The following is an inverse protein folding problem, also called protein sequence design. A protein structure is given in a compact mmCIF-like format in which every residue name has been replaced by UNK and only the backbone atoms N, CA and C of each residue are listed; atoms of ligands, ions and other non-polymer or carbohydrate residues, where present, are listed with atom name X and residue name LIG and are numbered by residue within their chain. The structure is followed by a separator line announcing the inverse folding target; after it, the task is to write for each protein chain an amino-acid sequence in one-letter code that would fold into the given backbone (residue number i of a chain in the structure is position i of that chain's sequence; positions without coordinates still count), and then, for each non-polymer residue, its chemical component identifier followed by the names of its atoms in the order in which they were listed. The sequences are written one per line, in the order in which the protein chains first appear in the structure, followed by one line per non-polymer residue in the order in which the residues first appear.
data_IF_348619091165
#
_entry.id   IF_348619091165
#
_cell.length_a   1.000
_cell.length_b   1.000
_cell.length_c   1.000
_cell.angle_alpha   90.00
_cell.angle_beta   90.00
_cell.angle_gamma   90.00
#
_symmetry.space_group_name_H-M   'P 1'
#
loop_
_entity.id
_entity.type
_entity.pdbx_description
1 polymer ?
#
# COMPACT_ATOMS: atom_id res chain seq x y z
N UNK A 1 31.64 -7.54 4.10
CA UNK A 1 30.95 -6.47 3.71
C UNK A 1 30.04 -6.39 4.01
N UNK A 2 29.37 -5.65 4.03
CA UNK A 2 27.74 -5.66 5.10
C UNK A 2 26.48 -4.50 3.80
N UNK A 3 26.27 -5.36 3.13
CA UNK A 3 25.60 -5.13 2.09
C UNK A 3 24.53 -3.60 2.85
N UNK A 4 24.87 -2.28 1.78
CA UNK A 4 24.04 -1.14 2.15
C UNK A 4 22.30 -1.28 1.73
N UNK A 5 22.26 -2.28 0.80
CA UNK A 5 20.88 -2.61 0.47
C UNK A 5 20.72 -4.06 -0.57
N UNK A 6 19.84 -4.77 1.06
CA UNK A 6 19.77 -6.36 0.80
C UNK A 6 18.46 -6.39 0.25
N UNK A 7 18.69 -6.92 -1.01
CA UNK A 7 17.15 -7.37 -1.67
C UNK A 7 16.17 -7.83 -0.85
N UNK A 8 16.06 -8.76 0.26
CA UNK A 8 15.05 -9.40 0.70
C UNK A 8 14.96 -8.93 1.80
N UNK A 9 15.52 -7.97 2.27
CA UNK A 9 15.06 -7.06 3.30
C UNK A 9 13.81 -6.03 2.38
N UNK A 10 14.33 -5.79 1.43
CA UNK A 10 13.68 -4.77 0.64
C UNK A 10 12.05 -5.92 -0.13
N UNK A 11 12.57 -6.60 -0.29
CA UNK A 11 11.26 -7.74 -0.52
C UNK A 11 10.11 -7.74 0.54
N UNK A 12 10.68 -7.80 1.89
CA UNK A 12 10.14 -8.36 3.03
C UNK A 12 9.22 -7.40 3.20
N UNK A 13 10.02 -5.70 2.95
CA UNK A 13 9.33 -4.34 3.53
C UNK A 13 8.31 -4.44 2.14
N UNK A 14 8.50 -4.77 1.15
CA UNK A 14 7.19 -4.31 0.18
C UNK A 14 6.25 -5.36 0.56
N UNK A 15 6.55 -6.81 1.09
CA UNK A 15 5.25 -7.15 1.52
C UNK A 15 4.63 -6.55 3.32
N UNK A 16 5.28 -6.03 3.96
CA UNK A 16 5.06 -5.23 4.87
C UNK A 16 4.05 -4.26 4.28
N UNK A 17 4.39 -3.32 3.42
CA UNK A 17 3.88 -2.08 2.68
C UNK A 17 2.75 -2.42 2.21
N UNK A 18 2.56 -3.89 1.59
CA UNK A 18 1.37 -3.88 0.57
C UNK A 18 0.56 -4.66 1.72
N UNK A 19 1.03 -5.19 3.02
CA UNK A 19 -0.44 -5.72 3.73
C UNK A 19 -0.81 -4.24 4.49
N UNK A 20 -0.44 -2.88 4.22
CA UNK A 20 -1.14 -1.55 5.14
C UNK A 20 -2.20 -1.71 3.51
N UNK A 21 -2.50 -2.23 3.10
CA UNK A 21 -3.52 -2.01 2.19
C UNK A 21 -4.71 -2.80 2.62
N UNK A 22 -4.71 -3.93 3.01
CA UNK A 22 -5.29 -4.65 3.79
C UNK A 22 -5.99 -3.90 4.82
N UNK A 23 -5.29 -3.51 5.80
CA UNK A 23 -5.20 -2.32 6.97
C UNK A 23 -6.13 -1.56 6.54
N UNK A 24 -6.47 -0.73 5.64
CA UNK A 24 -7.22 0.47 5.30
C UNK A 24 -8.39 -0.03 4.22
N UNK A 25 -8.31 -0.69 3.99
CA UNK A 25 -9.23 -1.66 3.05
C UNK A 25 -10.37 -2.11 4.07
N UNK A 26 -10.00 -2.67 4.85
CA UNK A 26 -10.35 -3.21 6.31
C UNK A 26 -11.19 -1.80 6.95
N UNK A 27 -10.70 -0.83 7.54
CA UNK A 27 -10.70 0.26 8.41
C UNK A 27 -11.85 1.17 7.42
N UNK A 28 -11.91 0.95 6.17
CA UNK A 28 -12.95 1.66 5.16
C UNK A 28 -14.50 0.75 5.12
N UNK A 29 -13.99 -0.34 5.72
CA UNK A 29 -15.47 -1.61 5.63
C UNK A 29 -15.73 -1.12 7.73
N UNK A 30 -14.60 -1.15 8.00
CA UNK A 30 -15.55 -1.33 9.44
C UNK A 30 -16.30 0.21 9.71
N UNK A 31 -15.88 1.24 8.96
CA UNK A 31 -16.41 2.56 9.34
C UNK A 31 -17.47 3.06 8.93
N UNK A 32 -17.75 1.72 7.61
CA UNK A 32 -19.12 1.72 7.18
C UNK A 32 -19.54 3.35 6.04
N UNK A 33 -20.89 2.93 5.85
CA UNK A 33 -20.83 4.42 4.47
C UNK A 33 -21.59 5.72 5.37
N UNK A 34 -21.42 5.82 7.09
CA UNK A 34 -21.57 6.63 7.67
C UNK A 34 -23.50 7.35 7.88
N UNK A 35 -24.23 6.25 7.48
CA UNK A 35 -25.21 5.89 7.05
C UNK A 35 -26.15 6.52 8.30
N UNK A 36 -26.72 7.59 8.81
CA UNK A 36 -26.76 7.44 9.89
C UNK A 36 -28.29 7.16 10.28
N UNK A 37 -29.23 6.38 8.90
CA UNK A 37 -30.26 6.11 9.61
C UNK A 37 -31.31 6.93 9.56
N UNK A 38 -31.71 6.92 11.09
CA UNK A 38 -33.13 7.54 11.43
C UNK A 38 -32.48 7.90 12.61
N UNK A 39 -31.32 8.12 13.18
CA UNK A 39 -31.04 8.85 14.04
C UNK A 39 -30.91 9.97 14.07
N UNK A 40 -31.09 10.90 13.56
CA UNK A 40 -31.26 12.42 12.98
C UNK A 40 -33.22 13.02 13.18
N UNK A 41 -33.82 11.72 13.06
CA UNK A 41 -34.90 11.98 12.35
C UNK A 41 -35.57 12.83 11.14
N UNK A 42 -36.72 13.26 11.03
CA UNK A 42 -37.50 13.27 9.15
C UNK A 42 -37.64 15.14 9.66
N UNK A 43 -37.05 15.97 10.35
CA UNK A 43 -36.76 17.08 10.39
C UNK A 43 -35.72 17.75 9.37
N UNK A 44 -36.54 18.81 8.73
CA UNK A 44 -35.22 19.52 7.41
C UNK A 44 -33.64 19.87 7.82
N UNK A 45 -33.71 20.36 9.27
CA UNK A 45 -32.62 20.65 10.22
C UNK A 45 -31.64 19.22 10.15
N UNK A 46 -32.21 18.14 10.89
CA UNK A 46 -32.06 17.11 10.97
C UNK A 46 -31.54 16.42 10.00
N UNK A 47 -32.07 16.02 9.16
CA UNK A 47 -31.91 15.56 7.39
C UNK A 47 -30.75 15.97 6.79
N UNK A 48 -30.13 17.66 7.17
CA UNK A 48 -29.57 18.17 6.89
C UNK A 48 -27.84 17.72 7.33
N UNK A 49 -28.20 17.22 8.97
CA UNK A 49 -27.02 16.67 9.30
C UNK A 49 -26.79 15.17 9.28
N UNK A 50 -27.72 14.38 8.43
CA UNK A 50 -26.95 13.43 7.99
C UNK A 50 -26.77 13.31 7.03
N UNK A 51 -27.07 14.03 6.42
CA UNK A 51 -26.20 14.53 4.81
C UNK A 51 -24.75 14.95 4.81
N UNK A 52 -24.52 15.48 6.02
CA UNK A 52 -23.50 15.91 6.49
C UNK A 52 -22.22 14.79 7.07
N UNK A 53 -23.25 14.16 8.14
CA UNK A 53 -22.18 12.64 8.33
C UNK A 53 -22.10 11.76 7.16
N UNK A 54 -22.98 11.72 6.65
CA UNK A 54 -22.74 10.62 5.17
C UNK A 54 -21.73 11.11 4.36
N UNK A 55 -21.08 12.33 4.34
CA UNK A 55 -20.81 13.23 3.16
C UNK A 55 -18.88 12.78 3.97
N UNK A 56 -18.87 13.26 5.38
CA UNK A 56 -18.08 12.78 5.46
C UNK A 56 -17.20 11.70 5.84
N UNK A 57 -18.04 10.22 6.27
CA UNK A 57 -18.03 9.00 5.92
C UNK A 57 -17.18 8.89 4.76
N UNK A 58 -18.01 9.28 4.02
CA UNK A 58 -17.68 9.23 2.26
C UNK A 58 -16.66 9.76 1.79
N UNK A 59 -16.52 10.97 2.65
CA UNK A 59 -14.96 11.48 2.20
C UNK A 59 -13.69 10.71 2.80
N UNK A 60 -13.75 10.24 4.27
CA UNK A 60 -13.03 9.75 4.79
C UNK A 60 -12.56 8.07 4.07
N UNK A 61 -13.83 7.28 3.41
CA UNK A 61 -13.53 5.79 2.91
C UNK A 61 -12.34 6.50 1.51
N UNK A 62 -13.02 7.77 1.05
CA UNK A 62 -12.43 7.89 -0.16
C UNK A 62 -10.97 8.35 -0.07
N UNK A 63 -10.06 8.20 0.90
CA UNK A 63 -9.08 9.09 1.21
C UNK A 63 -8.26 8.05 2.07
N UNK A 64 -8.94 6.76 2.55
CA UNK A 64 -8.33 5.43 2.80
C UNK A 64 -8.36 4.50 1.27
N UNK A 65 -9.24 4.51 0.61
CA UNK A 65 -8.86 3.94 -1.14
C UNK A 65 -7.80 4.75 -1.47
N UNK A 66 -7.75 5.60 -1.89
CA UNK A 66 -6.40 6.57 -2.34
C UNK A 66 -4.59 6.38 -1.55
N UNK A 67 -5.04 6.07 -0.32
CA UNK A 67 -3.88 5.08 0.37
C UNK A 67 -3.65 4.69 0.44
N UNK A 68 -4.67 3.04 0.22
CA UNK A 68 -4.36 2.22 0.07
C UNK A 68 -3.51 1.63 -1.45
N UNK A 69 -3.85 2.53 -2.37
CA UNK A 69 -3.30 2.31 -3.78
C UNK A 69 -2.23 2.93 -3.58
N UNK A 70 -1.90 4.18 -2.90
CA UNK A 70 -0.31 4.91 -2.72
C UNK A 70 0.43 3.47 -2.49
N UNK A 71 -0.02 2.72 -1.45
CA UNK A 71 1.12 1.82 -0.41
C UNK A 71 0.95 1.00 -1.36
N UNK A 72 0.16 0.02 -2.09
CA UNK A 72 0.03 -0.55 -3.32
C UNK A 72 0.54 -0.58 -4.24
N UNK A 73 0.70 0.37 -4.87
CA UNK A 73 1.96 1.81 -5.79
C UNK A 73 3.52 1.26 -5.40
N UNK A 74 3.45 1.54 -4.21
CA UNK A 74 5.03 1.40 -3.44
C UNK A 74 5.17 0.10 -3.30
N UNK A 75 4.09 -0.38 -3.01
CA UNK A 75 4.91 -2.17 -2.53
C UNK A 75 5.36 -2.53 -3.98
N UNK A 76 4.68 -2.26 -4.83
CA UNK A 76 4.99 -2.81 -6.36
C UNK A 76 6.57 -2.71 -6.80
N UNK A 77 6.49 -0.99 -6.79
CA UNK A 77 7.54 -0.60 -6.66
C UNK A 77 9.27 -1.04 -6.05
N UNK A 78 8.89 -1.38 -4.87
CA UNK A 78 9.86 -1.79 -4.15
C UNK A 78 10.44 -3.29 -4.78
N UNK A 79 9.04 -4.35 -4.19
CA UNK A 79 9.40 -5.11 -5.21
C UNK A 79 10.14 -5.67 -6.81
N UNK A 80 9.99 -4.37 -7.80
CA UNK A 80 10.40 -4.54 -8.61
C UNK A 80 12.00 -3.43 -8.47
N UNK A 81 12.12 -2.76 -7.34
CA UNK A 81 13.53 -2.69 -7.34
C UNK A 81 14.34 -3.53 -6.68
N UNK A 82 13.50 -4.64 -6.20
CA UNK A 82 14.75 -5.85 -5.30
C UNK A 82 14.85 -6.86 -6.22
N UNK A 83 13.85 -7.39 -7.30
CA UNK A 83 14.12 -8.05 -8.50
C UNK A 83 15.32 -7.66 -9.41
N UNK A 84 15.02 -5.94 -9.71
CA UNK A 84 16.64 -5.46 -10.77
C UNK A 84 17.98 -5.56 -10.11
N UNK A 85 17.91 -4.93 -8.77
CA UNK A 85 19.03 -5.71 -8.12
C UNK A 85 19.43 -6.86 -8.09
N UNK A 86 18.57 -7.53 -8.02
CA UNK A 86 19.09 -9.45 -8.21
C UNK A 86 19.46 -10.00 -9.49
N UNK A 87 19.03 -9.32 -10.52
CA UNK A 87 19.38 -9.59 -12.18
C UNK A 87 20.80 -8.79 -12.63
N UNK A 88 21.14 -7.96 -11.49
CA UNK A 88 22.02 -7.13 -11.89
C UNK A 88 22.97 -7.62 -11.38
N UNK A 89 23.19 -8.32 -9.50
CA UNK A 89 23.66 -8.67 -9.03
C UNK A 89 23.85 -10.53 -9.85
N UNK A 90 23.33 -11.37 -10.49
CA UNK A 90 23.59 -12.56 -11.60
C UNK A 90 23.86 -12.15 -12.64
N UNK A 91 24.09 -10.98 -13.20
CA UNK A 91 24.64 -10.73 -14.02
C UNK A 91 26.31 -10.59 -13.97
N UNK A 92 26.50 -9.34 -12.93
CA UNK A 92 27.59 -9.41 -12.33
C UNK A 92 28.73 -10.17 -11.60
N UNK A 93 28.03 -11.69 -11.42
CA UNK A 93 28.52 -12.86 -10.90
C UNK A 93 28.98 -13.70 -11.91
N UNK A 94 27.92 -13.70 -12.92
CA UNK A 94 28.19 -14.60 -14.63
C UNK A 94 29.20 -14.21 -15.30
N UNK A 95 29.53 -12.81 -14.86
CA UNK A 95 31.01 -11.50 -15.74
C UNK A 95 32.18 -11.43 -15.02
N UNK A 96 31.75 -12.06 -13.98
CA UNK A 96 32.65 -12.17 -12.78
C UNK A 96 33.38 -13.59 -12.68
N UNK A 97 32.36 -13.85 -12.83
CA UNK A 97 32.69 -15.59 -12.46
C UNK A 97 33.50 -16.24 -14.04
N UNK A 98 33.27 -15.49 -14.96
CA UNK A 98 33.45 -16.27 -16.38
C UNK A 98 35.24 -15.78 -16.71
N UNK A 99 35.65 -14.78 -15.60
CA UNK A 99 37.04 -14.81 -15.76
C UNK A 99 37.80 -15.65 -15.06
N UNK A 100 37.85 -16.55 -14.56
CA UNK A 100 39.02 -17.27 -13.69
C UNK A 100 39.34 -18.74 -14.76
N UNK A 101 38.96 -18.86 -15.80
CA UNK A 101 39.90 -19.84 -16.54
C UNK A 101 40.37 -19.43 -17.58
N UNK A 102 41.15 -18.40 -17.67
CA UNK A 102 42.17 -18.75 -18.52
C UNK A 102 43.59 -17.98 -18.10
N UNK A 103 44.32 -18.82 -17.40
CA UNK A 103 46.15 -18.98 -17.40
C UNK A 103 46.14 -20.33 -17.48
#
# INVERSE_FOLDING_TARGET
MTRRFDPDQIAALAKKVGGLKDGFSKTGTDLGDGNPGGAFGDLSNAASAGKTVQGFYSGVNAELNAAAKLVDAASAALASAAARIRADEAQGVHTLGGHRERD
#
